data_IF_814563634600
#
_entry.id   IF_814563634600
#
_cell.length_a   1.000
_cell.length_b   1.000
_cell.length_c   1.000
_cell.angle_alpha   90.00
_cell.angle_beta   90.00
_cell.angle_gamma   90.00
#
_symmetry.space_group_name_H-M   'P 1'
#
loop_
_entity.id
_entity.type
_entity.pdbx_description
1 polymer ?
#
# COMPACT_ATOMS: atom_id res chain seq x y z
N UNK A 1 -22.46 23.58 1.69
CA UNK A 1 -21.30 23.22 3.00
C UNK A 1 -21.09 21.84 2.81
N UNK A 2 -20.16 20.99 2.33
CA UNK A 2 -19.93 19.67 1.59
C UNK A 2 -19.31 19.05 2.98
N UNK A 3 -20.16 18.16 3.63
CA UNK A 3 -19.27 16.99 5.18
C UNK A 3 -18.53 16.24 4.33
N UNK A 4 -17.01 16.82 4.27
CA UNK A 4 -16.07 16.19 4.21
C UNK A 4 -16.29 14.40 4.80
N UNK A 5 -16.50 13.21 4.14
CA UNK A 5 -16.56 12.01 4.43
C UNK A 5 -15.18 11.66 4.70
N UNK A 6 -15.02 11.71 5.89
CA UNK A 6 -13.56 11.20 6.38
C UNK A 6 -13.52 9.95 6.55
N UNK A 7 -13.11 9.27 5.33
CA UNK A 7 -13.01 7.92 4.92
C UNK A 7 -11.93 7.15 6.12
N UNK A 8 -12.77 6.59 6.74
CA UNK A 8 -12.19 5.31 8.07
C UNK A 8 -11.01 4.69 7.33
N UNK A 9 -9.98 5.44 8.26
CA UNK A 9 -8.40 4.97 8.12
C UNK A 9 -8.22 4.61 9.63
N UNK A 10 -7.77 3.61 9.49
CA UNK A 10 -7.17 2.04 10.44
C UNK A 10 -6.16 2.26 10.32
N UNK A 11 -5.53 2.74 11.61
CA UNK A 11 -4.05 2.64 12.22
C UNK A 11 -3.82 1.25 12.53
N UNK A 12 -2.55 0.69 11.83
CA UNK A 12 -2.04 -1.09 12.75
C UNK A 12 -1.81 -0.22 14.43
N UNK A 13 -2.10 -0.86 14.98
CA UNK A 13 -1.71 -0.70 17.03
C UNK A 13 -0.44 -1.70 17.12
N UNK A 14 -0.38 -2.08 16.92
CA UNK A 14 0.79 -3.29 16.56
C UNK A 14 1.64 -3.28 15.64
N UNK A 15 2.92 -2.99 15.24
CA UNK A 15 3.61 -2.77 13.85
C UNK A 15 3.70 -4.64 13.97
N UNK A 16 3.48 -5.01 12.11
CA UNK A 16 3.37 -5.66 11.98
C UNK A 16 4.43 -5.78 10.74
N UNK A 17 5.42 -6.71 10.96
CA UNK A 17 6.00 -7.01 9.91
C UNK A 17 6.21 -7.72 8.53
N UNK A 18 6.33 -7.84 7.44
CA UNK A 18 5.93 -8.96 6.40
C UNK A 18 7.02 -8.61 5.21
N UNK A 19 7.53 -10.21 4.90
CA UNK A 19 8.74 -10.13 3.91
C UNK A 19 8.16 -9.68 2.69
N UNK A 20 7.27 -9.92 2.21
CA UNK A 20 6.14 -9.78 1.33
C UNK A 20 5.20 -9.06 1.14
N UNK A 21 4.55 -7.71 0.97
CA UNK A 21 2.88 -7.28 0.93
C UNK A 21 2.37 -8.59 -0.02
N UNK A 22 0.93 -8.82 0.26
CA UNK A 22 -0.36 -9.71 -0.55
C UNK A 22 -0.79 -8.73 -1.49
N UNK A 23 -0.20 -8.91 -3.10
CA UNK A 23 -1.02 -8.58 -4.04
C UNK A 23 -2.05 -9.19 -4.56
N UNK A 24 -3.19 -7.98 -4.94
CA UNK A 24 -4.23 -8.62 -5.94
C UNK A 24 -3.55 -9.89 -7.17
N UNK A 25 -4.27 -10.87 -7.36
CA UNK A 25 -3.20 -11.48 -8.79
C UNK A 25 -3.94 -11.36 -9.66
N UNK A 26 -5.48 -10.69 -10.04
CA UNK A 26 -6.56 -10.83 -10.89
C UNK A 26 -6.27 -9.32 -11.45
N UNK A 27 -6.69 -9.07 -12.72
CA UNK A 27 -6.56 -7.75 -13.30
C UNK A 27 -7.94 -7.80 -13.38
N UNK A 28 -8.18 -6.74 -13.09
CA UNK A 28 -10.40 -6.23 -13.61
C UNK A 28 -10.00 -4.72 -13.83
N UNK A 29 -10.93 -4.09 -15.15
CA UNK A 29 -11.25 -3.32 -15.46
C UNK A 29 -12.05 -2.49 -14.67
N UNK A 30 -13.26 -2.96 -14.04
CA UNK A 30 -14.26 -2.43 -13.19
C UNK A 30 -13.38 -2.32 -11.78
N UNK A 31 -12.93 -3.29 -11.13
CA UNK A 31 -12.28 -3.06 -9.73
C UNK A 31 -10.87 -2.25 -9.78
N UNK A 32 -10.11 -2.79 -10.84
CA UNK A 32 -9.02 -1.42 -11.12
C UNK A 32 -8.04 -1.54 -10.02
N UNK A 33 -7.67 -3.21 -9.63
CA UNK A 33 -6.59 -3.49 -8.44
C UNK A 33 -5.46 -2.80 -9.46
N UNK A 34 -4.32 -1.88 -8.05
CA UNK A 34 -3.11 -1.44 -8.29
C UNK A 34 -2.08 -1.42 -7.33
N UNK A 35 -0.61 -1.51 -7.62
CA UNK A 35 0.51 -1.79 -6.83
C UNK A 35 0.95 -0.10 -6.63
N UNK A 36 1.09 0.81 -6.24
CA UNK A 36 2.05 1.97 -6.80
C UNK A 36 2.97 2.89 -5.21
N UNK A 37 3.92 2.81 -6.07
CA UNK A 37 5.05 3.59 -4.96
C UNK A 37 4.50 5.36 -4.88
N UNK A 38 4.71 5.75 -3.21
CA UNK A 38 4.08 6.46 -3.44
C UNK A 38 5.28 7.65 -3.00
N UNK A 39 5.89 8.76 -3.55
CA UNK A 39 6.90 9.80 -3.10
C UNK A 39 5.95 10.90 -2.99
N UNK A 40 6.68 11.32 -1.40
CA UNK A 40 5.60 12.94 -0.77
C UNK A 40 7.33 14.05 -1.33
N UNK A 41 6.09 14.86 -2.19
CA UNK A 41 6.78 15.85 -2.59
C UNK A 41 5.97 17.32 -1.22
N UNK A 42 6.55 17.94 -1.50
CA UNK A 42 6.47 19.36 -0.02
C UNK A 42 5.06 19.71 -0.19
N UNK A 43 4.28 19.48 -1.88
CA UNK A 43 2.66 20.00 -1.26
C UNK A 43 1.99 18.49 -2.16
N UNK A 44 2.70 17.56 -2.74
CA UNK A 44 1.81 16.59 -3.43
C UNK A 44 2.72 15.20 -2.97
N UNK A 45 1.40 14.02 -3.29
CA UNK A 45 1.58 12.50 -2.89
C UNK A 45 2.02 12.24 -4.84
N UNK A 46 3.58 12.00 -5.33
CA UNK A 46 2.58 11.44 -6.56
C UNK A 46 3.16 9.86 -6.17
N UNK A 47 2.34 9.00 -7.37
CA UNK A 47 2.19 7.56 -7.48
C UNK A 47 2.57 7.13 -8.65
N UNK A 48 3.66 6.45 -8.46
CA UNK A 48 4.61 5.23 -9.58
C UNK A 48 3.68 4.19 -9.78
N UNK A 49 3.28 3.97 -10.35
CA UNK A 49 2.62 2.53 -10.78
C UNK A 49 3.30 1.19 -11.16
N UNK A 50 3.47 0.60 -10.24
CA UNK A 50 4.56 -0.98 -10.47
C UNK A 50 3.29 -1.74 -10.82
N UNK A 51 2.20 -1.70 -11.08
CA UNK A 51 1.20 -3.30 -11.66
C UNK A 51 0.57 -2.35 -12.96
N UNK A 52 0.75 -3.94 -13.56
CA UNK A 52 0.07 -3.66 -15.44
C UNK A 52 -0.64 -4.63 -15.94
N UNK A 53 -1.81 -5.01 -16.66
CA UNK A 53 -1.67 -5.98 -17.29
C UNK A 53 -1.67 -6.70 -18.19
N UNK A 54 -1.22 -7.91 -17.60
CA UNK A 54 -0.62 -9.23 -18.73
C UNK A 54 -1.29 -9.15 -19.54
N UNK A 55 -0.21 -9.55 -20.88
CA UNK A 55 -1.63 -10.49 -21.93
C UNK A 55 -0.98 -11.56 -21.96
N UNK A 56 -1.69 -12.38 -21.49
CA UNK A 56 -1.66 -13.73 -21.53
C UNK A 56 -2.16 -14.54 -22.25
N UNK A 57 -1.87 -14.76 -23.71
CA UNK A 57 -2.65 -15.60 -25.27
C UNK A 57 -2.82 -16.46 -24.34
N UNK A 58 -2.33 -17.17 -23.43
CA UNK A 58 -2.50 -19.13 -22.87
C UNK A 58 -3.84 -19.16 -21.79
N UNK A 59 -3.80 -18.39 -21.03
CA UNK A 59 -5.34 -17.74 -20.15
C UNK A 59 -6.36 -16.92 -20.13
N UNK A 60 -7.37 -17.76 -20.29
CA UNK A 60 -8.51 -16.52 -20.29
C UNK A 60 -8.95 -15.59 -19.12
N UNK A 61 -7.58 -15.25 -18.24
CA UNK A 61 -8.00 -14.46 -17.52
C UNK A 61 -6.99 -13.74 -17.14
N UNK A 62 -7.36 -12.74 -17.38
CA UNK A 62 -6.68 -10.90 -17.07
C UNK A 62 -5.91 -10.78 -15.75
N UNK A 63 -4.36 -11.27 -15.74
CA UNK A 63 -3.50 -10.91 -14.64
C UNK A 63 -2.82 -10.14 -14.26
N UNK A 64 -2.60 -9.68 -13.15
CA UNK A 64 -2.35 -8.76 -12.91
C UNK A 64 -0.43 -8.55 -12.58
N UNK A 65 0.07 -8.33 -13.11
CA UNK A 65 1.54 -8.43 -13.02
C UNK A 65 2.12 -7.00 -12.53
N UNK A 66 2.72 -7.51 -11.18
CA UNK A 66 3.63 -6.52 -10.56
C UNK A 66 5.00 -6.20 -10.65
N UNK A 67 5.75 -4.97 -10.70
CA UNK A 67 7.11 -5.23 -10.67
C UNK A 67 7.66 -5.53 -9.20
N UNK A 68 9.26 -5.78 -9.17
CA UNK A 68 9.65 -6.59 -8.24
C UNK A 68 9.86 -5.14 -7.03
N UNK A 69 9.67 -5.35 -5.81
CA UNK A 69 9.70 -4.62 -4.87
C UNK A 69 10.86 -4.58 -3.90
N UNK A 70 11.73 -6.04 -4.30
CA UNK A 70 12.59 -6.46 -2.97
C UNK A 70 14.06 -5.38 -3.10
N UNK A 71 14.09 -4.97 -3.98
CA UNK A 71 15.58 -3.57 -4.15
C UNK A 71 14.63 -1.92 -3.84
N UNK A 72 13.54 -2.13 -2.89
CA UNK A 72 13.23 -0.68 -3.57
C UNK A 72 13.44 -0.23 -1.91
N UNK A 73 14.44 1.25 -1.84
CA UNK A 73 14.93 1.66 -0.84
C UNK A 73 14.09 1.91 0.44
N UNK A 74 14.71 1.72 1.53
CA UNK A 74 14.11 1.85 3.08
C UNK A 74 13.45 3.32 3.10
N UNK A 75 12.26 3.20 3.38
CA UNK A 75 11.34 4.25 3.58
C UNK A 75 10.44 4.36 2.79
N UNK A 76 10.56 3.66 1.29
CA UNK A 76 9.29 3.72 0.22
C UNK A 76 8.47 3.49 1.26
N UNK A 77 7.13 3.91 0.25
CA UNK A 77 5.98 3.92 0.65
C UNK A 77 5.26 3.02 -0.01
N UNK A 78 4.57 1.92 0.13
CA UNK A 78 3.78 0.84 -1.09
C UNK A 78 2.32 1.06 -0.53
N UNK A 79 1.72 1.19 -1.91
CA UNK A 79 0.09 1.04 -1.26
C UNK A 79 -0.56 0.13 -2.66
N UNK A 80 -1.32 -0.47 -2.27
CA UNK A 80 -1.37 -2.03 -2.41
C UNK A 80 -3.26 -1.43 -2.78
N UNK A 81 -4.14 -1.22 -3.52
CA UNK A 81 -5.18 -1.18 -4.19
C UNK A 81 -5.93 -2.60 -4.11
N UNK A 82 -6.88 -3.19 -4.22
CA UNK A 82 -7.06 -4.75 -3.99
C UNK A 82 -8.64 -4.23 -4.85
N UNK A 83 -9.15 -2.96 -4.88
CA UNK A 83 -10.31 -2.51 -5.07
C UNK A 83 -10.45 -0.90 -5.16
N UNK A 84 -11.77 -0.54 -5.78
CA UNK A 84 -11.81 0.96 -5.71
C UNK A 84 -11.80 1.83 -4.22
N UNK A 85 -12.43 0.70 -2.93
CA UNK A 85 -12.97 0.85 -1.87
C UNK A 85 -11.70 0.55 -0.59
N UNK A 86 -10.98 -0.51 -1.21
CA UNK A 86 -10.07 -1.18 -0.06
C UNK A 86 -8.28 -1.19 -0.40
N UNK A 87 -7.96 -0.56 0.58
CA UNK A 87 -6.26 -0.47 0.39
C UNK A 87 -5.38 -0.59 1.45
N UNK A 88 -4.26 -1.23 1.42
CA UNK A 88 -3.04 -1.54 2.69
C UNK A 88 -2.14 -0.64 1.82
N UNK A 89 -1.31 -0.46 3.42
CA UNK A 89 -0.14 0.91 3.11
C UNK A 89 0.97 0.15 3.99
N UNK A 90 1.90 0.20 3.48
CA UNK A 90 2.91 -0.07 3.64
C UNK A 90 4.32 0.47 3.58
N UNK A 91 5.43 0.63 4.85
CA UNK A 91 6.63 0.98 4.63
C UNK A 91 7.62 0.47 4.32
N UNK A 92 8.89 0.28 3.56
CA UNK A 92 9.53 -0.71 3.52
C UNK A 92 10.63 0.09 5.11
N UNK A 93 11.28 -1.30 5.54
CA UNK A 93 12.02 -1.04 6.47
C UNK A 93 13.14 -1.87 6.73
N UNK A 94 14.76 -1.54 7.21
CA UNK A 94 15.76 -2.38 6.89
C UNK A 94 15.57 -3.12 8.55
N UNK A 95 15.11 -4.40 8.77
CA UNK A 95 15.43 -5.07 10.07
C UNK A 95 16.64 -6.15 10.30
N UNK A 96 17.86 -5.92 10.82
CA UNK A 96 18.78 -6.65 11.11
C UNK A 96 19.52 -7.18 9.46
N UNK A 97 19.54 -6.25 8.67
CA UNK A 97 19.85 -5.83 7.23
C UNK A 97 19.12 -7.02 6.25
N UNK A 98 17.75 -6.74 6.59
CA UNK A 98 16.55 -7.45 5.87
C UNK A 98 15.39 -6.59 5.67
N UNK A 99 15.07 -6.41 4.26
CA UNK A 99 14.57 -5.94 3.81
C UNK A 99 13.04 -6.40 4.00
N UNK A 100 12.16 -5.69 4.71
CA UNK A 100 10.81 -6.09 5.50
C UNK A 100 9.76 -4.36 5.00
N UNK A 101 8.63 -5.31 4.86
CA UNK A 101 7.84 -4.28 4.74
C UNK A 101 6.68 -4.12 6.35
N UNK A 102 6.62 -3.02 6.83
CA UNK A 102 5.72 -2.66 7.74
C UNK A 102 4.34 -2.52 7.28
N UNK A 103 3.35 -3.11 7.72
CA UNK A 103 2.20 -2.83 7.47
C UNK A 103 1.41 -1.61 8.01
N UNK A 104 1.45 -0.40 7.79
CA UNK A 104 0.82 1.21 8.58
C UNK A 104 -0.48 1.29 8.45
N UNK A 105 -1.24 0.30 7.47
CA UNK A 105 -2.55 0.80 8.24
C UNK A 105 -3.40 0.07 6.78
N UNK A 106 -4.63 0.59 6.83
CA UNK A 106 -5.54 0.02 5.60
C UNK A 106 -6.82 0.86 5.67
N UNK A 107 -6.99 1.30 4.39
CA UNK A 107 -8.33 2.08 4.17
C UNK A 107 -9.01 1.16 4.03
N UNK A 108 -10.14 1.64 3.56
CA UNK A 108 -11.91 0.60 3.83
C UNK A 108 -12.37 2.47 3.37
N UNK A 109 -13.83 1.30 2.29
CA UNK A 109 -15.01 2.49 2.12
C UNK A 109 -14.23 3.80 1.40
N UNK A 110 -13.02 3.92 0.48
CA UNK A 110 -12.79 5.09 -0.20
C UNK A 110 -13.67 5.19 -0.75
N UNK A 111 -14.21 6.20 -1.79
CA UNK A 111 -14.98 6.55 -2.41
C UNK A 111 -15.59 6.33 -4.00
N UNK A 112 -14.32 6.46 -4.63
CA UNK A 112 -14.16 5.36 -6.03
C UNK A 112 -12.39 5.40 -6.27
N UNK A 113 -12.56 5.25 -7.56
CA UNK A 113 -10.74 4.97 -8.35
C UNK A 113 -9.93 5.90 -8.41
N UNK A 114 -10.76 7.40 -8.33
CA UNK A 114 -10.40 8.71 -9.08
C UNK A 114 -10.21 9.29 -7.83
N UNK A 115 -10.17 9.03 -6.43
CA UNK A 115 -10.03 9.14 -5.30
C UNK A 115 -8.29 9.25 -4.79
N UNK A 116 -7.27 8.70 -5.68
CA UNK A 116 -5.80 8.46 -4.74
C UNK A 116 -5.79 9.84 -3.48
N UNK A 117 -6.22 10.95 -4.13
CA UNK A 117 -5.87 12.51 -2.90
C UNK A 117 -6.42 12.05 -1.95
N UNK A 118 -7.37 10.78 -1.64
CA UNK A 118 -8.12 11.14 0.08
C UNK A 118 -7.19 10.38 0.99
N UNK A 119 -6.26 9.07 0.29
CA UNK A 119 -5.46 8.43 1.50
C UNK A 119 -4.18 9.43 1.47
N UNK A 120 -4.09 10.32 2.65
CA UNK A 120 -2.70 11.28 3.12
C UNK A 120 -2.14 10.61 4.19
N UNK A 121 -0.88 10.08 3.61
CA UNK A 121 -0.15 9.27 4.47
C UNK A 121 0.84 10.26 5.39
N UNK A 122 0.28 11.20 5.51
CA UNK A 122 1.04 12.18 6.34
C UNK A 122 0.45 11.57 7.77
N UNK A 123 -0.88 12.08 8.12
CA UNK A 123 -1.72 11.52 9.33
C UNK A 123 -1.33 10.36 9.93
N UNK A 124 -1.00 9.06 8.64
CA UNK A 124 -0.62 8.19 9.23
C UNK A 124 0.78 7.92 9.77
N UNK A 125 1.95 8.28 9.22
CA UNK A 125 3.04 8.75 9.69
C UNK A 125 3.54 9.42 10.64
N UNK A 126 2.66 10.72 10.77
CA UNK A 126 2.83 11.39 11.76
C UNK A 126 2.68 11.09 13.38
N UNK A 127 1.76 9.56 13.75
CA UNK A 127 1.61 9.27 14.44
C UNK A 127 2.44 8.10 14.76
N UNK A 128 4.02 8.37 14.09
CA UNK A 128 5.24 7.51 14.94
C UNK A 128 5.89 7.84 15.95
N UNK A 129 5.16 8.14 17.08
CA UNK A 129 5.97 7.79 17.99
C UNK A 129 6.37 6.83 18.29
N UNK A 130 7.40 5.82 18.26
CA UNK A 130 8.03 4.50 18.61
C UNK A 130 8.53 4.11 19.94
N UNK A 131 7.95 3.58 21.16
CA UNK A 131 8.69 3.16 21.89
C UNK A 131 9.60 2.37 21.30
N UNK A 132 10.85 2.51 21.56
CA UNK A 132 12.18 2.11 21.34
C UNK A 132 11.76 0.39 22.15
N UNK A 133 11.84 -0.63 21.32
CA UNK A 133 11.86 -2.02 22.23
C UNK A 133 10.52 -2.83 21.51
N UNK A 134 9.84 -3.01 20.73
CA UNK A 134 9.23 -4.13 20.55
C UNK A 134 9.28 -5.31 19.40
N UNK A 135 9.44 -5.75 19.15
CA UNK A 135 9.43 -6.35 17.72
C UNK A 135 9.30 -8.19 17.83
N UNK A 136 7.74 -8.14 17.72
CA UNK A 136 7.52 -9.85 17.77
C UNK A 136 7.55 -9.90 15.95
N UNK A 137 8.53 -10.95 15.39
CA UNK A 137 8.00 -11.76 14.26
C UNK A 137 6.76 -12.72 14.42
N UNK A 138 6.34 -12.76 13.14
CA UNK A 138 5.18 -13.82 13.09
C UNK A 138 4.96 -14.75 11.88
N UNK A 139 5.71 -15.59 11.65
CA UNK A 139 5.90 -16.34 10.54
C UNK A 139 4.54 -16.79 10.32
N UNK A 140 4.02 -16.65 8.86
CA UNK A 140 3.08 -16.82 7.80
C UNK A 140 3.63 -18.50 7.71
#
# INVERSE_FOLDING_TARGET
>A
MQTGISTPLEAVTVPVLIRRPSFPRKWDSLARPHVAIVVKDTDSEIRYYLSRRAKDESSNRDVLEVADIDDLPEGTLLEVRFNATKANLYKMETVDNVPCWRWVGRCRELADFDYPSEIRWNGLLENEEYPENSWHMVDS
#
